data_IF_980857134980
#
_entry.id   IF_980857134980
#
_cell.length_a   1.000
_cell.length_b   1.000
_cell.length_c   1.000
_cell.angle_alpha   90.00
_cell.angle_beta   90.00
_cell.angle_gamma   90.00
#
_symmetry.space_group_name_H-M   'P 1'
#
loop_
_entity.id
_entity.type
_entity.pdbx_description
1 polymer ?
#
# COMPACT_ATOMS: atom_id res chain seq x y z
N UNK A 1 -0.25 -5.78 -7.12
CA UNK A 1 -1.36 -5.44 -5.68
C UNK A 1 -0.27 -4.29 -5.47
N UNK A 2 0.66 -3.75 -5.29
CA UNK A 2 1.39 -2.60 -4.99
C UNK A 2 0.98 -2.02 -5.90
N UNK A 3 1.37 -1.73 -6.94
CA UNK A 3 1.08 -0.92 -8.24
C UNK A 3 -0.78 -0.32 -7.85
N UNK A 4 -2.05 -1.25 -7.59
CA UNK A 4 -3.17 -1.12 -7.31
C UNK A 4 -2.89 -0.23 -6.10
N UNK A 5 -2.58 -0.41 -4.67
CA UNK A 5 -2.38 0.54 -3.72
C UNK A 5 -2.16 1.74 -3.66
N UNK A 6 -0.61 2.02 -4.97
CA UNK A 6 0.08 3.42 -5.40
C UNK A 6 -1.55 3.92 -6.05
N UNK A 7 -2.23 3.06 -7.18
CA UNK A 7 -3.08 3.47 -7.91
C UNK A 7 -3.84 4.46 -7.63
N UNK A 8 -4.17 3.72 -6.34
CA UNK A 8 -5.36 4.66 -5.54
C UNK A 8 -5.18 5.64 -4.32
N UNK A 9 -3.93 5.49 -4.12
CA UNK A 9 -3.29 6.31 -3.09
C UNK A 9 -2.12 7.55 -3.64
N UNK A 10 -2.26 8.89 -4.04
CA UNK A 10 -1.06 9.50 -4.55
C UNK A 10 -0.16 9.64 -3.58
N UNK A 11 1.39 9.51 -3.92
CA UNK A 11 2.23 9.17 -2.81
C UNK A 11 2.36 8.01 -2.10
N UNK A 12 1.71 6.88 -2.17
CA UNK A 12 1.87 5.79 -1.47
C UNK A 12 2.81 4.94 -2.39
N UNK A 13 3.56 4.92 -3.80
CA UNK A 13 4.51 4.40 -4.24
C UNK A 13 5.65 4.97 -3.67
N UNK A 14 5.93 5.95 -3.49
CA UNK A 14 7.12 6.67 -2.50
C UNK A 14 7.01 5.59 -0.67
N UNK A 15 5.75 5.57 -0.53
CA UNK A 15 5.90 5.51 1.12
C UNK A 15 6.38 3.57 1.01
N UNK A 16 5.88 3.37 0.19
CA UNK A 16 6.09 1.57 -0.20
C UNK A 16 7.40 1.29 -0.68
N UNK A 17 8.01 2.08 -1.28
CA UNK A 17 9.39 2.34 -2.39
C UNK A 17 10.20 2.33 -0.64
N UNK A 18 10.17 3.14 0.24
CA UNK A 18 10.94 3.40 1.35
C UNK A 18 10.80 2.62 2.17
N UNK A 19 9.50 1.99 2.45
CA UNK A 19 9.43 1.08 3.27
C UNK A 19 10.11 -0.60 3.06
N UNK A 20 10.22 -0.33 1.76
CA UNK A 20 10.46 -2.29 1.47
C UNK A 20 11.66 -2.02 0.79
N UNK A 21 12.62 -0.71 0.76
CA UNK A 21 13.88 -0.76 0.24
C UNK A 21 14.62 -0.35 1.20
N UNK A 22 16.06 -0.24 0.66
CA UNK A 22 17.30 -0.72 1.68
C UNK A 22 17.49 0.92 1.94
N UNK A 23 17.08 1.86 1.39
CA UNK A 23 17.70 3.32 2.01
C UNK A 23 16.49 3.75 2.90
N UNK A 24 17.08 4.30 3.87
CA UNK A 24 16.07 4.77 5.12
C UNK A 24 15.95 3.81 6.00
N UNK A 25 14.63 3.73 6.99
CA UNK A 25 14.23 2.67 7.87
C UNK A 25 13.86 1.58 7.04
N UNK A 26 14.16 0.24 7.91
CA UNK A 26 13.42 -0.85 7.63
C UNK A 26 12.91 -1.67 8.45
N UNK A 27 12.63 -3.07 8.40
CA UNK A 27 11.92 -3.80 9.69
C UNK A 27 13.11 -4.45 10.27
N UNK A 28 13.11 -4.34 11.57
CA UNK A 28 14.13 -5.38 11.83
C UNK A 28 13.26 -6.36 13.78
N UNK A 29 13.52 -7.22 13.91
CA UNK A 29 13.20 -8.18 14.87
C UNK A 29 14.04 -8.42 15.75
N UNK A 30 13.77 -8.02 17.29
CA UNK A 30 14.86 -7.96 18.06
C UNK A 30 13.97 -8.17 19.72
N UNK A 31 14.46 -9.45 20.33
CA UNK A 31 13.98 -9.46 21.80
C UNK A 31 15.13 -7.81 22.84
N UNK A 32 13.73 -7.61 23.64
CA UNK A 32 14.18 -6.47 24.48
C UNK A 32 13.54 -6.87 25.83
N UNK A 33 14.37 -7.01 26.77
CA UNK A 33 13.79 -7.67 27.94
C UNK A 33 13.18 -6.66 28.72
N UNK A 34 13.78 -5.59 28.52
CA UNK A 34 13.18 -4.09 29.09
C UNK A 34 12.03 -3.78 29.13
N UNK A 35 10.83 -4.10 27.58
CA UNK A 35 9.96 -4.43 27.47
C UNK A 35 8.80 -5.27 28.11
N UNK A 36 9.26 -6.69 28.67
CA UNK A 36 8.51 -7.39 29.42
C UNK A 36 7.52 -6.90 30.61
N UNK A 37 6.21 -7.08 30.29
CA UNK A 37 5.39 -7.04 30.75
C UNK A 37 4.37 -5.22 30.39
N UNK A 38 4.88 -4.70 29.95
CA UNK A 38 4.73 -3.66 29.24
C UNK A 38 2.98 -4.11 28.30
N UNK A 39 2.26 -3.00 27.98
CA UNK A 39 1.81 -3.15 26.74
C UNK A 39 1.85 -2.60 25.26
N UNK A 40 1.59 -3.22 24.39
CA UNK A 40 1.60 -2.32 22.75
C UNK A 40 1.38 -0.87 23.23
N UNK A 41 0.44 -0.52 23.65
CA UNK A 41 0.70 0.92 23.73
C UNK A 41 1.61 2.04 24.54
N UNK A 42 2.25 1.32 25.26
CA UNK A 42 3.29 2.00 26.44
C UNK A 42 4.38 2.03 25.38
N UNK A 43 4.91 0.67 24.60
CA UNK A 43 6.43 0.44 23.81
C UNK A 43 6.05 1.69 23.05
N UNK A 44 4.58 1.70 22.32
CA UNK A 44 4.80 2.74 21.19
C UNK A 44 5.43 4.15 21.01
N UNK A 45 5.87 4.61 22.40
CA UNK A 45 6.70 5.57 22.73
C UNK A 45 8.51 5.06 23.21
N UNK A 46 8.93 4.15 23.12
CA UNK A 46 9.77 3.49 24.25
C UNK A 46 11.32 3.18 23.08
N UNK A 47 11.03 4.34 21.74
CA UNK A 47 12.10 3.80 20.46
C UNK A 47 12.10 5.41 20.19
N UNK A 48 13.15 6.29 20.53
CA UNK A 48 13.54 6.99 20.16
C UNK A 48 14.13 7.40 18.62
N UNK A 49 14.68 6.33 18.00
CA UNK A 49 15.12 5.96 16.66
C UNK A 49 14.51 5.24 15.76
N UNK A 50 13.65 4.40 16.85
CA UNK A 50 12.63 3.29 15.80
C UNK A 50 11.46 3.33 16.02
N UNK A 51 10.44 2.93 15.47
CA UNK A 51 9.04 2.70 15.97
C UNK A 51 8.44 1.32 16.00
N UNK A 52 7.63 0.92 17.09
CA UNK A 52 7.01 -0.30 16.86
C UNK A 52 6.24 -0.60 16.05
N UNK A 53 6.04 -1.47 15.14
CA UNK A 53 4.62 -2.28 13.96
C UNK A 53 4.11 -3.03 14.37
N UNK A 54 5.03 -4.05 15.23
CA UNK A 54 4.29 -5.62 15.44
C UNK A 54 5.29 -6.41 16.46
N UNK A 55 4.94 -7.47 16.88
CA UNK A 55 5.43 -8.60 17.64
C UNK A 55 5.51 -9.94 16.62
N UNK A 56 6.83 -10.56 17.18
CA UNK A 56 7.05 -12.05 16.60
C UNK A 56 6.73 -12.80 18.17
N UNK A 57 5.59 -13.42 18.68
CA UNK A 57 5.44 -14.23 19.69
C UNK A 57 6.67 -15.49 19.67
N UNK A 58 6.89 -15.37 21.27
CA UNK A 58 7.94 -16.95 21.69
C UNK A 58 7.01 -18.11 21.47
N UNK A 59 7.61 -19.25 20.75
CA UNK A 59 7.06 -20.58 20.62
C UNK A 59 7.00 -20.98 22.06
N UNK A 60 6.31 -21.13 22.32
CA UNK A 60 5.36 -21.85 24.15
C UNK A 60 5.27 -22.98 23.55
N UNK A 61 5.79 -24.19 23.72
CA UNK A 61 5.54 -25.76 23.76
C UNK A 61 4.61 -25.85 25.37
N UNK A 62 3.44 -26.55 24.21
CA UNK A 62 2.44 -26.77 25.46
C UNK A 62 2.83 -27.10 26.63
N UNK A 63 2.81 -27.36 27.83
CA UNK A 63 2.87 -28.62 28.27
C UNK A 63 1.97 -29.99 28.15
N UNK A 64 2.84 -30.86 27.83
CA UNK A 64 1.95 -32.31 27.68
C UNK A 64 1.21 -32.56 28.73
N UNK A 65 -0.45 -32.49 28.61
CA UNK A 65 -1.21 -32.53 29.84
C UNK A 65 -0.68 -34.36 30.03
N UNK A 66 0.17 -34.53 31.15
CA UNK A 66 0.04 -35.49 32.17
C UNK A 66 -1.54 -36.22 32.20
N UNK A 67 -1.75 -37.39 31.10
CA UNK A 67 -2.63 -37.88 31.38
C UNK A 67 -3.31 -38.74 32.70
N UNK A 68 -4.35 -38.67 33.58
CA UNK A 68 -4.45 -38.95 34.33
C UNK A 68 -5.11 -40.33 34.05
N UNK A 69 -4.27 -41.16 34.58
CA UNK A 69 -4.90 -43.02 34.42
C UNK A 69 -5.71 -43.36 34.62
N UNK A 70 -7.09 -43.34 34.38
CA UNK A 70 -7.91 -43.96 35.12
C UNK A 70 -9.05 -44.76 33.67
N UNK A 71 -9.31 -45.80 34.38
CA UNK A 71 -9.95 -47.26 33.29
C UNK A 71 -11.60 -46.68 32.82
N UNK A 72 -11.79 -46.99 31.53
CA UNK A 72 -12.46 -48.40 31.02
C UNK A 72 -13.41 -47.86 30.04
N UNK A 73 -13.07 -49.14 29.15
CA UNK A 73 -14.19 -50.37 28.47
C UNK A 73 -14.85 -49.53 27.57
N UNK A 74 -14.66 -49.85 26.27
CA UNK A 74 -15.98 -50.34 25.25
C UNK A 74 -16.52 -48.87 24.33
N UNK A 75 -16.16 -48.74 23.01
CA UNK A 75 -16.91 -49.08 21.79
C UNK A 75 -16.02 -49.02 20.98
N UNK A 76 -15.97 -50.07 19.94
CA UNK A 76 -15.79 -50.10 18.21
C UNK A 76 -16.05 -49.06 17.46
N UNK A 77 -15.22 -48.49 16.96
CA UNK A 77 -15.04 -47.71 15.89
C UNK A 77 -13.86 -47.73 15.19
N UNK A 78 -13.89 -47.81 13.56
CA UNK A 78 -12.75 -48.18 12.54
C UNK A 78 -11.41 -47.41 12.54
N UNK A 79 -9.95 -47.54 12.93
CA UNK A 79 -9.02 -47.00 12.52
C UNK A 79 -8.90 -45.81 11.14
N UNK A 80 -9.20 -45.25 11.46
CA UNK A 80 -8.96 -43.76 10.15
C UNK A 80 -7.42 -43.02 10.74
N UNK A 81 -6.29 -44.24 10.29
CA UNK A 81 -4.61 -43.25 10.01
C UNK A 81 -4.61 -41.62 9.56
N UNK A 82 -5.26 -40.41 10.80
CA UNK A 82 -4.60 -39.72 10.51
C UNK A 82 -3.36 -39.19 11.02
N UNK A 83 -2.34 -39.19 10.51
CA UNK A 83 -1.06 -38.42 10.68
C UNK A 83 -1.12 -37.09 11.12
N UNK A 84 -1.14 -37.05 12.72
CA UNK A 84 -0.93 -36.05 13.69
C UNK A 84 0.22 -35.15 13.11
N UNK A 85 -0.33 -33.78 12.62
CA UNK A 85 0.98 -33.34 11.55
C UNK A 85 1.37 -32.37 13.20
N UNK A 86 2.80 -32.80 13.06
CA UNK A 86 3.61 -32.11 14.47
C UNK A 86 4.46 -31.16 13.09
N UNK A 87 3.42 -30.40 12.55
CA UNK A 87 4.48 -28.98 12.14
C UNK A 87 5.14 -28.70 13.49
N UNK A 88 6.23 -28.02 13.52
CA UNK A 88 6.36 -27.33 14.31
C UNK A 88 5.86 -26.15 14.67
N UNK A 89 5.17 -25.38 16.01
CA UNK A 89 4.71 -24.06 15.81
C UNK A 89 5.42 -23.03 15.01
N UNK A 90 4.99 -22.37 14.04
CA UNK A 90 6.53 -21.82 13.70
C UNK A 90 5.83 -20.25 14.71
N UNK A 91 6.51 -19.79 15.16
CA UNK A 91 6.00 -18.39 16.05
C UNK A 91 5.56 -17.20 15.03
N UNK A 92 4.37 -16.90 15.91
CA UNK A 92 3.29 -16.38 15.04
C UNK A 92 3.77 -14.81 15.07
N UNK A 93 3.88 -14.11 13.94
CA UNK A 93 3.94 -12.86 13.61
C UNK A 93 3.00 -11.76 13.56
N UNK A 94 2.63 -11.09 14.10
CA UNK A 94 1.37 -9.95 14.75
C UNK A 94 1.90 -8.42 14.35
N UNK A 95 1.25 -7.85 13.15
CA UNK A 95 1.06 -6.64 12.99
C UNK A 95 0.75 -5.98 13.76
N UNK A 96 0.54 -4.57 14.30
CA UNK A 96 0.00 -3.78 14.98
C UNK A 96 -1.28 -4.19 16.07
N UNK A 97 -0.34 -4.89 16.99
CA UNK A 97 -1.20 -5.69 18.05
C UNK A 97 -1.64 -4.67 18.76
N UNK A 98 -3.18 -5.35 19.71
CA UNK A 98 -4.13 -4.19 20.47
C UNK A 98 -3.30 -3.89 21.07
N UNK A 99 -4.03 -2.57 21.67
CA UNK A 99 -3.13 -1.88 22.84
C UNK A 99 -2.83 -2.35 24.08
N UNK A 100 -3.75 -3.49 24.73
CA UNK A 100 -3.61 -4.20 25.76
C UNK A 100 -2.81 -5.30 25.49
N UNK A 101 -2.45 -5.83 24.49
CA UNK A 101 -1.69 -6.54 24.08
C UNK A 101 -0.52 -6.28 25.04
N UNK A 102 -0.03 -7.56 26.23
CA UNK A 102 1.31 -7.29 26.83
C UNK A 102 2.09 -8.15 26.33
N UNK A 103 3.59 -7.68 26.34
CA UNK A 103 4.96 -8.53 25.69
C UNK A 103 5.49 -9.46 26.93
N UNK A 104 5.39 -10.65 26.42
CA UNK A 104 5.39 -11.76 27.26
C UNK A 104 7.44 -12.05 27.30
N UNK A 105 7.75 -12.79 27.90
CA UNK A 105 9.24 -13.14 28.16
C UNK A 105 9.26 -14.44 26.81
N UNK A 106 10.83 -13.44 25.42
CA UNK A 106 10.87 -14.49 24.94
C UNK A 106 10.53 -13.98 23.49
N UNK A 107 9.06 -13.12 23.65
CA UNK A 107 8.41 -12.12 22.42
C UNK A 107 9.68 -11.21 21.69
N UNK A 108 9.35 -11.21 20.63
CA UNK A 108 10.47 -9.86 19.95
C UNK A 108 9.79 -8.59 19.15
N UNK A 109 9.58 -7.93 19.51
CA UNK A 109 9.18 -6.53 19.14
C UNK A 109 10.11 -6.49 17.42
N UNK A 110 8.66 -6.07 16.38
CA UNK A 110 8.76 -5.41 15.27
C UNK A 110 8.82 -3.92 15.14
N UNK A 111 10.61 -3.63 14.63
CA UNK A 111 10.29 -1.69 14.68
C UNK A 111 10.49 -1.73 13.04
N UNK A 112 11.10 -0.33 13.06
CA UNK A 112 10.85 0.63 11.76
C UNK A 112 12.21 0.85 11.95
N UNK A 113 13.10 0.78 11.57
CA UNK A 113 14.85 1.76 11.91
C UNK A 113 15.95 2.19 11.23
N UNK A 114 16.79 3.04 11.09
CA UNK A 114 17.51 2.76 10.23
C UNK A 114 18.57 1.53 10.23
N UNK A 115 19.39 1.03 11.02
CA UNK A 115 19.79 -0.36 11.33
C UNK A 115 19.45 -0.93 12.23
N UNK A 116 20.24 -2.51 12.31
CA UNK A 116 19.63 -3.72 13.36
C UNK A 116 20.18 -2.85 14.68
N UNK A 117 20.89 -1.91 15.00
CA UNK A 117 22.32 -1.43 16.08
C UNK A 117 21.84 -0.28 16.38
N UNK A 118 21.18 0.58 15.39
CA UNK A 118 21.20 2.02 15.77
C UNK A 118 19.84 2.48 16.69
N UNK A 119 19.06 1.44 17.23
CA UNK A 119 17.98 2.05 18.15
C UNK A 119 18.19 1.30 19.61
N UNK A 120 17.57 2.06 20.41
CA UNK A 120 17.32 1.45 22.13
C UNK A 120 16.40 1.63 22.82
N UNK A 121 16.09 1.27 23.54
CA UNK A 121 14.71 1.55 24.35
C UNK A 121 15.29 2.44 25.52
N UNK A 122 14.23 3.58 25.32
CA UNK A 122 14.74 4.81 25.90
C UNK A 122 13.61 4.25 27.49
N UNK A 123 13.89 5.62 28.49
CA UNK A 123 13.70 5.15 30.05
C UNK A 123 11.78 5.16 30.08
N UNK A 124 11.26 5.49 28.88
CA UNK A 124 9.53 5.98 28.78
C UNK A 124 8.78 7.32 29.39
N UNK A 125 10.03 8.16 29.40
CA UNK A 125 9.82 9.94 30.53
C UNK A 125 8.88 10.28 29.70
N UNK A 126 8.35 10.17 28.58
CA UNK A 126 7.16 10.42 27.65
C UNK A 126 6.02 11.29 28.10
N UNK A 127 5.35 12.00 28.41
CA UNK A 127 4.29 12.19 29.50
C UNK A 127 3.15 12.43 28.06
N UNK A 128 2.44 11.53 28.07
CA UNK A 128 1.18 11.74 26.79
C UNK A 128 0.72 12.60 27.28
N UNK A 129 0.35 14.06 26.27
CA UNK A 129 -0.86 14.97 26.57
C UNK A 129 -1.76 14.84 26.20
N UNK A 130 -2.81 15.19 27.08
CA UNK A 130 -4.01 14.80 26.97
C UNK A 130 -4.78 15.68 25.74
N UNK A 131 -4.81 15.02 24.48
CA UNK A 131 -5.12 15.25 23.24
C UNK A 131 -6.75 14.77 24.02
N UNK A 132 -7.89 15.68 23.78
CA UNK A 132 -9.29 15.15 23.28
C UNK A 132 -9.37 14.37 22.45
N UNK A 133 -10.38 13.01 22.50
CA UNK A 133 -10.90 12.80 20.98
C UNK A 133 -11.87 13.12 20.47
N UNK A 134 -10.61 13.56 19.35
CA UNK A 134 -11.73 14.42 18.18
C UNK A 134 -13.28 13.65 17.85
N UNK A 135 -14.40 13.79 18.56
CA UNK A 135 -15.94 13.41 18.40
C UNK A 135 -16.29 13.54 16.97
N UNK A 136 -16.02 14.51 16.04
CA UNK A 136 -16.70 15.27 15.51
C UNK A 136 -16.28 14.60 14.05
N UNK A 137 -14.96 14.41 13.89
CA UNK A 137 -14.20 13.99 12.57
C UNK A 137 -15.12 12.42 12.29
N UNK A 138 -16.18 12.25 12.83
CA UNK A 138 -16.69 10.46 12.24
C UNK A 138 -16.87 10.60 10.57
N UNK A 139 -15.82 9.62 10.18
CA UNK A 139 -16.05 9.52 8.85
C UNK A 139 -15.98 10.36 7.84
N UNK A 140 -14.26 10.50 7.74
CA UNK A 140 -13.63 10.82 6.54
C UNK A 140 -14.01 10.05 5.42
N UNK A 141 -14.54 10.19 4.62
CA UNK A 141 -15.37 9.20 3.51
C UNK A 141 -13.78 8.57 3.00
N UNK A 142 -13.90 6.96 3.34
CA UNK A 142 -13.32 5.81 2.58
C UNK A 142 -12.87 6.32 0.97
N UNK A 143 -11.76 6.31 0.93
CA UNK A 143 -11.70 5.82 -0.80
C UNK A 143 -12.61 4.72 -1.52
N UNK A 144 -12.90 3.82 -0.62
CA UNK A 144 -14.35 2.77 -0.92
C UNK A 144 -15.51 3.19 -0.93
N UNK A 145 -15.69 4.42 -0.84
CA UNK A 145 -17.29 4.66 -0.42
C UNK A 145 -17.68 5.79 -1.88
N UNK A 146 -16.78 5.45 -3.04
CA UNK A 146 -17.29 5.48 -4.25
C UNK A 146 -17.09 4.83 -5.09
N UNK A 147 -17.24 4.59 -6.34
CA UNK A 147 -17.47 3.81 -7.97
C UNK A 147 -16.15 4.71 -8.66
N UNK A 148 -15.04 3.86 -8.35
CA UNK A 148 -13.68 4.08 -9.73
C UNK A 148 -14.24 3.82 -10.82
N UNK A 149 -13.31 4.86 -11.80
CA UNK A 149 -13.25 4.22 -12.99
C UNK A 149 -11.94 4.00 -13.68
N UNK A 150 -11.06 3.15 -13.77
CA UNK A 150 -9.48 3.13 -14.07
C UNK A 150 -9.16 2.12 -15.36
N UNK A 151 -8.15 2.77 -16.06
CA UNK A 151 -7.11 2.19 -16.64
C UNK A 151 -5.91 1.53 -16.61
N UNK A 152 -6.33 0.71 -16.76
CA UNK A 152 -4.84 -0.28 -17.37
C UNK A 152 -4.64 -0.07 -18.87
N UNK A 153 -2.70 0.05 -18.97
CA UNK A 153 -2.85 0.63 -20.50
C UNK A 153 -1.36 -0.18 -20.67
N UNK A 154 -1.50 -1.09 -21.62
CA UNK A 154 -0.50 -2.27 -22.24
C UNK A 154 -1.05 -3.39 -21.56
N UNK A 155 -0.58 -4.49 -21.77
CA UNK A 155 -0.88 -6.00 -21.46
C UNK A 155 0.22 -6.40 -20.72
N UNK A 156 0.00 -7.14 -19.68
CA UNK A 156 0.76 -8.32 -18.36
C UNK A 156 0.33 -9.45 -18.65
N UNK A 157 1.37 -10.61 -18.52
CA UNK A 157 0.87 -11.98 -18.44
C UNK A 157 -0.19 -12.21 -17.29
N UNK A 158 0.34 -11.97 -16.33
CA UNK A 158 -0.72 -12.20 -14.91
C UNK A 158 -1.78 -11.05 -14.79
N UNK A 159 -2.18 -10.45 -15.92
CA UNK A 159 -3.36 -9.54 -15.63
C UNK A 159 -4.56 -9.72 -14.71
N UNK A 160 -4.98 -11.09 -15.42
CA UNK A 160 -6.02 -11.73 -14.87
C UNK A 160 -6.36 -11.41 -12.96
N UNK A 161 -4.60 -11.87 -11.99
CA UNK A 161 -4.85 -11.92 -10.80
C UNK A 161 -4.84 -10.04 -10.38
N UNK A 162 -4.32 -9.25 -10.94
CA UNK A 162 -4.35 -7.83 -10.36
C UNK A 162 -5.95 -7.39 -11.07
N UNK A 163 -6.74 -8.04 -11.91
CA UNK A 163 -7.96 -7.32 -12.00
C UNK A 163 -9.11 -8.16 -10.85
N UNK A 164 -8.71 -9.53 -10.34
CA UNK A 164 -9.01 -9.79 -9.31
C UNK A 164 -8.63 -9.40 -8.17
N UNK A 165 -7.57 -9.08 -7.88
CA UNK A 165 -7.07 -8.52 -6.47
C UNK A 165 -7.69 -6.34 -6.35
N UNK A 166 -7.87 -6.04 -7.84
CA UNK A 166 -8.87 -4.66 -8.08
C UNK A 166 -10.50 -4.96 -7.31
N UNK A 167 -10.77 -5.82 -7.94
CA UNK A 167 -12.09 -6.67 -7.53
C UNK A 167 -11.99 -6.84 -6.12
N UNK A 168 -11.56 -6.59 -5.54
CA UNK A 168 -11.44 -7.02 -3.97
C UNK A 168 -11.79 -5.74 -2.57
N UNK A 169 -11.03 -4.50 -3.59
CA UNK A 169 -10.55 -3.42 -2.72
C UNK A 169 -11.75 -2.14 -3.58
N UNK A 170 -12.11 -2.23 -4.25
CA UNK A 170 -13.30 -1.28 -4.94
C UNK A 170 -14.64 -1.86 -4.75
N UNK A 171 -15.08 -0.40 -4.37
CA UNK A 171 -16.55 -0.52 -4.45
C UNK A 171 -17.54 -0.99 -5.77
N UNK A 172 -18.70 -1.75 -5.41
CA UNK A 172 -19.26 -2.54 -6.15
C UNK A 172 -19.59 -1.03 -7.04
N UNK A 173 -19.91 -1.85 -8.69
CA UNK A 173 -20.39 -0.53 -9.74
C UNK A 173 -18.87 0.31 -10.38
N UNK A 174 -17.57 -0.36 -10.00
CA UNK A 174 -16.20 0.14 -10.36
C UNK A 174 -16.01 -0.15 -11.65
N UNK A 175 -15.83 0.93 -12.55
CA UNK A 175 -14.72 0.12 -13.84
C UNK A 175 -13.77 -0.21 -13.89
N UNK A 176 -13.13 -0.94 -14.59
CA UNK A 176 -12.05 -1.51 -15.37
C UNK A 176 -11.91 -0.93 -16.56
N UNK A 177 -11.53 -0.21 -17.49
CA UNK A 177 -11.01 -0.12 -18.57
C UNK A 177 -9.71 -0.82 -19.39
N UNK A 178 -9.76 -1.78 -19.98
CA UNK A 178 -8.17 -2.12 -20.65
C UNK A 178 -8.19 -1.83 -22.01
N UNK A 179 -7.06 -1.41 -22.15
CA UNK A 179 -6.42 0.12 -23.56
C UNK A 179 -5.17 -0.68 -23.54
N UNK A 180 -5.11 -1.43 -25.08
CA UNK A 180 -3.69 -2.24 -25.28
C UNK A 180 -4.04 -2.57 -26.76
N UNK A 181 -3.31 -3.45 -27.34
CA UNK A 181 -2.86 -3.68 -28.76
C UNK A 181 -3.64 -5.26 -28.84
N UNK A 182 -3.90 -6.20 -27.72
CA UNK A 182 -4.16 -7.54 -28.05
C UNK A 182 -6.24 -7.33 -28.33
N UNK A 183 -6.54 -7.91 -29.29
CA UNK A 183 -7.88 -7.73 -29.67
C UNK A 183 -9.00 -8.49 -28.58
N UNK A 184 -10.13 -7.79 -28.21
CA UNK A 184 -10.90 -8.31 -26.91
C UNK A 184 -10.97 -10.23 -27.32
N UNK A 185 -11.38 -10.84 -28.19
CA UNK A 185 -10.99 -12.13 -28.43
C UNK A 185 -10.41 -12.67 -28.35
N UNK A 186 -9.04 -12.21 -27.89
CA UNK A 186 -7.91 -12.84 -28.02
C UNK A 186 -7.79 -13.12 -26.45
N UNK A 187 -8.41 -11.92 -25.58
CA UNK A 187 -8.27 -11.53 -23.85
C UNK A 187 -8.74 -12.89 -23.25
N UNK A 188 -9.79 -13.01 -23.89
CA UNK A 188 -10.95 -14.40 -23.44
C UNK A 188 -9.74 -15.10 -23.00
N UNK A 189 -8.59 -15.86 -23.72
CA UNK A 189 -8.37 -16.95 -23.39
C UNK A 189 -6.89 -16.79 -22.49
N UNK A 190 -6.28 -15.17 -23.05
CA UNK A 190 -4.84 -15.01 -22.04
C UNK A 190 -5.14 -14.50 -20.76
N UNK A 191 -6.99 -14.23 -19.98
CA UNK A 191 -7.16 -13.92 -19.16
C UNK A 191 -7.17 -15.36 -18.40
N UNK A 192 -7.55 -16.58 -19.31
CA UNK A 192 -7.74 -17.77 -18.53
C UNK A 192 -6.33 -18.49 -18.40
N UNK A 193 -5.32 -17.59 -18.88
CA UNK A 193 -3.65 -17.97 -18.96
C UNK A 193 -3.68 -19.46 -19.68
N UNK A 194 -4.36 -19.32 -21.32
CA UNK A 194 -4.35 -20.52 -21.84
C UNK A 194 -4.79 -21.55 -21.16
N UNK A 195 -6.24 -21.62 -20.26
CA UNK A 195 -6.48 -22.20 -20.13
C UNK A 195 -6.29 -22.71 -18.11
N UNK A 196 -5.08 -22.44 -17.73
CA UNK A 196 -4.74 -22.72 -16.26
C UNK A 196 -5.47 -21.98 -14.98
N UNK A 197 -6.46 -21.39 -15.64
CA UNK A 197 -7.33 -20.04 -14.68
C UNK A 197 -8.46 -20.37 -14.85
N UNK A 198 -9.56 -20.08 -14.06
CA UNK A 198 -10.88 -20.29 -13.89
C UNK A 198 -11.05 -18.67 -14.92
N UNK A 199 -12.36 -18.63 -15.55
CA UNK A 199 -12.91 -17.29 -16.17
C UNK A 199 -13.13 -16.23 -15.08
N UNK A 200 -12.49 -15.20 -15.55
CA UNK A 200 -12.31 -14.23 -14.82
C UNK A 200 -14.07 -13.94 -14.50
N UNK A 201 -14.25 -13.52 -13.03
CA UNK A 201 -15.42 -13.07 -12.71
C UNK A 201 -15.27 -11.96 -11.44
N UNK A 202 -15.78 -11.05 -11.53
CA UNK A 202 -15.76 -9.95 -11.14
C UNK A 202 -16.90 -9.86 -10.30
N UNK A 203 -17.09 -9.25 -8.87
CA UNK A 203 -18.46 -9.40 -8.34
C UNK A 203 -18.37 -7.06 -7.93
N UNK A 204 -17.57 -6.92 -8.08
CA UNK A 204 -17.54 -5.57 -7.56
C UNK A 204 -16.88 -4.53 -9.00
N UNK A 205 -16.13 -5.08 -10.31
CA UNK A 205 -15.49 -4.46 -10.89
C UNK A 205 -16.29 -4.45 -12.44
N UNK A 206 -16.62 -3.77 -12.99
CA UNK A 206 -16.89 -4.24 -14.69
C UNK A 206 -16.06 -3.43 -15.75
N UNK A 207 -15.35 -4.92 -16.47
CA UNK A 207 -14.07 -4.73 -17.01
C UNK A 207 -14.68 -4.59 -18.61
N UNK A 208 -14.04 -3.47 -19.23
CA UNK A 208 -14.78 -2.63 -20.52
C UNK A 208 -13.61 -2.74 -20.95
N UNK A 209 -13.68 -2.75 -22.60
CA UNK A 209 -12.10 -3.29 -23.01
C UNK A 209 -12.20 -1.87 -24.56
N UNK A 210 -11.43 -0.99 -25.04
CA UNK A 210 -10.60 -0.65 -25.48
C UNK A 210 -8.81 -1.27 -26.18
N UNK A 211 -8.77 -1.25 -27.80
CA UNK A 211 -7.97 -1.05 -28.23
C UNK A 211 -7.17 -0.03 -28.97
N UNK A 212 -5.39 -0.14 -28.93
CA UNK A 212 -4.93 0.90 -29.20
C UNK A 212 -3.61 1.07 -28.73
N UNK A 213 -2.97 1.67 -29.72
CA UNK A 213 -1.00 1.81 -29.39
C UNK A 213 -1.35 3.19 -27.94
N UNK A 214 -0.79 2.66 -27.28
CA UNK A 214 -0.27 3.76 -25.79
C UNK A 214 1.07 4.60 -25.96
N UNK A 215 1.73 4.38 -27.53
CA UNK A 215 2.62 5.48 -27.64
C UNK A 215 1.90 6.28 -28.38
N UNK A 216 0.82 6.08 -29.17
CA UNK A 216 0.16 6.88 -30.44
C UNK A 216 -1.49 7.55 -29.51
N UNK A 217 -0.47 9.08 -29.88
CA UNK A 217 -1.28 10.17 -29.09
C UNK A 217 -2.71 10.21 -29.35
N UNK A 218 -3.04 9.73 -31.14
CA UNK A 218 -4.51 10.00 -31.71
C UNK A 218 -5.30 8.87 -30.84
N UNK A 219 -4.82 7.69 -30.29
CA UNK A 219 -5.60 6.04 -29.62
C UNK A 219 -5.92 6.99 -28.16
N UNK A 220 -5.15 7.71 -27.92
CA UNK A 220 -5.25 7.65 -26.53
C UNK A 220 -6.37 9.15 -26.21
N UNK A 221 -6.47 10.30 -27.18
CA UNK A 221 -7.60 11.23 -27.10
C UNK A 221 -8.85 11.00 -26.52
N UNK A 222 -9.63 9.91 -27.28
CA UNK A 222 -10.36 9.44 -26.96
C UNK A 222 -10.71 7.36 -27.13
N UNK A 223 -11.45 7.12 -25.80
CA UNK A 223 -11.07 5.81 -26.20
C UNK A 223 -12.39 5.44 -26.65
N UNK A 224 -12.62 4.08 -27.35
CA UNK A 224 -13.97 3.76 -27.45
C UNK A 224 -13.75 2.33 -27.03
N UNK A 225 -15.45 2.26 -26.25
CA UNK A 225 -15.46 0.74 -26.00
C UNK A 225 -15.70 0.05 -26.92
N UNK A 226 -15.23 -1.57 -26.87
CA UNK A 226 -15.80 -2.58 -27.63
C UNK A 226 -16.12 -3.85 -26.49
N UNK A 227 -17.28 -4.41 -27.15
CA UNK A 227 -17.72 -6.00 -27.01
C UNK A 227 -16.46 -6.21 -27.17
N UNK A 228 -16.82 -7.94 -26.13
CA UNK A 228 -15.77 -9.09 -25.85
C UNK A 228 -15.73 -9.74 -27.30
N UNK A 229 -16.73 -9.62 -28.28
CA UNK A 229 -16.61 -10.07 -29.78
C UNK A 229 -15.76 -9.11 -30.55
N UNK A 230 -15.34 -7.79 -29.96
CA UNK A 230 -14.54 -6.68 -30.36
C UNK A 230 -15.74 -5.95 -31.53
N UNK A 231 -16.85 -5.83 -31.37
CA UNK A 231 -17.67 -4.52 -32.09
C UNK A 231 -17.42 -3.69 -31.12
N UNK A 232 -18.00 -2.54 -31.88
CA UNK A 232 -18.02 -1.25 -30.85
C UNK A 232 -19.38 -0.88 -30.14
N UNK A 233 -19.27 -0.60 -29.01
CA UNK A 233 -20.79 -0.33 -28.52
C UNK A 233 -21.05 1.17 -28.96
N UNK A 234 -20.23 1.94 -28.97
CA UNK A 234 -20.83 3.37 -29.24
C UNK A 234 -20.56 4.52 -28.74
N UNK A 235 -19.71 3.85 -27.17
CA UNK A 235 -19.55 4.71 -26.01
C UNK A 235 -18.26 4.69 -25.79
N UNK A 236 -17.55 6.08 -25.79
CA UNK A 236 -16.34 6.81 -25.55
C UNK A 236 -16.07 7.77 -24.49
N UNK A 237 -14.85 7.40 -23.86
CA UNK A 237 -14.07 8.02 -22.56
C UNK A 237 -13.00 8.63 -22.90
N UNK A 238 -12.81 10.02 -22.16
CA UNK A 238 -11.77 10.46 -22.13
C UNK A 238 -10.79 10.07 -21.29
N UNK A 239 -9.76 11.00 -20.89
CA UNK A 239 -8.78 10.66 -20.31
C UNK A 239 -8.49 11.21 -18.81
N UNK A 240 -9.26 12.50 -18.51
CA UNK A 240 -10.26 12.99 -17.44
C UNK A 240 -10.96 12.46 -16.48
N UNK A 241 -11.80 11.46 -17.32
CA UNK A 241 -12.64 10.96 -16.60
C UNK A 241 -12.15 9.30 -15.33
N UNK A 242 -11.35 9.17 -16.03
CA UNK A 242 -10.34 8.16 -14.80
C UNK A 242 -9.94 8.54 -13.48
N UNK A 243 -10.14 8.06 -12.84
CA UNK A 243 -9.59 8.45 -11.16
C UNK A 243 -8.21 7.90 -11.58
N UNK A 244 -7.29 7.02 -11.84
CA UNK A 244 -6.30 6.25 -11.79
C UNK A 244 -5.98 5.67 -13.12
N UNK A 245 -4.76 5.71 -13.75
CA UNK A 245 -4.35 5.16 -15.38
C UNK A 245 -3.22 4.98 -14.60
N UNK A 246 -3.08 3.38 -15.04
CA UNK A 246 -2.15 2.48 -15.03
C UNK A 246 -1.69 1.95 -16.33
N UNK A 247 0.29 2.41 -15.97
CA UNK A 247 0.91 2.34 -16.89
C UNK A 247 1.63 0.49 -16.84
N UNK A 248 1.18 -0.24 -17.78
CA UNK A 248 2.30 -1.56 -17.48
C UNK A 248 2.83 -1.62 -18.50
N UNK A 249 4.17 -2.83 -18.50
CA UNK A 249 5.10 -2.60 -18.92
C UNK A 249 4.33 -3.96 -20.30
N UNK A 250 4.15 -3.62 -21.55
CA UNK A 250 3.38 -4.53 -21.97
C UNK A 250 4.58 -5.53 -23.12
N UNK A 251 3.92 -6.53 -22.32
CA UNK A 251 4.55 -7.66 -22.56
C UNK A 251 4.29 -8.57 -23.74
N UNK A 252 2.78 -7.99 -24.23
CA UNK A 252 2.42 -8.58 -25.75
C UNK A 252 3.28 -7.62 -26.79
N UNK A 253 3.85 -6.63 -27.08
CA UNK A 253 4.44 -6.14 -27.59
C UNK A 253 5.85 -6.71 -27.55
N UNK A 254 6.51 -6.96 -26.18
CA UNK A 254 7.65 -7.62 -26.12
C UNK A 254 7.72 -8.83 -27.05
N UNK A 255 6.75 -9.42 -27.23
CA UNK A 255 6.62 -10.82 -27.78
C UNK A 255 7.72 -10.50 -29.34
N UNK A 256 7.97 -9.64 -29.64
CA UNK A 256 8.80 -8.86 -30.85
C UNK A 256 9.82 -8.32 -30.84
N UNK A 257 10.26 -7.55 -29.56
CA UNK A 257 11.67 -7.12 -29.38
C UNK A 257 12.12 -7.32 -27.63
N UNK A 258 13.32 -7.91 -28.05
CA UNK A 258 14.57 -7.62 -27.09
C UNK A 258 14.97 -6.93 -25.99
N UNK A 259 14.55 -6.91 -25.10
CA UNK A 259 15.32 -6.06 -23.80
C UNK A 259 14.17 -5.03 -22.65
N UNK A 260 14.38 -5.45 -21.60
CA UNK A 260 14.19 -4.34 -20.58
C UNK A 260 13.69 -2.87 -20.97
N UNK A 261 14.86 -2.58 -21.26
CA UNK A 261 14.74 -0.84 -21.30
C UNK A 261 13.72 -0.35 -22.73
N UNK A 262 13.50 -1.34 -23.76
CA UNK A 262 12.54 -0.97 -24.60
C UNK A 262 11.09 -0.79 -23.98
N UNK A 263 10.87 -1.72 -22.85
CA UNK A 263 9.81 -1.53 -21.94
C UNK A 263 9.24 -0.45 -21.39
N UNK A 264 10.39 -0.13 -20.42
CA UNK A 264 10.82 1.33 -19.50
C UNK A 264 10.58 2.72 -20.71
N UNK A 265 10.89 2.32 -21.74
CA UNK A 265 11.15 3.48 -22.86
C UNK A 265 9.66 3.42 -23.38
N UNK A 266 9.18 2.72 -23.57
CA UNK A 266 7.44 2.70 -23.88
C UNK A 266 6.17 3.42 -23.02
N UNK A 267 6.79 2.74 -21.95
CA UNK A 267 5.99 3.42 -20.31
C UNK A 267 6.57 4.60 -20.33
N UNK A 268 7.11 5.02 -20.61
CA UNK A 268 7.38 7.18 -20.35
C UNK A 268 6.90 7.61 -21.15
N UNK A 269 7.27 7.18 -22.62
CA UNK A 269 6.50 7.49 -23.66
C UNK A 269 4.78 7.99 -23.44
N UNK A 270 4.45 6.94 -22.99
CA UNK A 270 3.07 6.84 -22.79
C UNK A 270 2.55 7.36 -21.80
N UNK A 271 3.24 7.65 -20.56
CA UNK A 271 3.57 8.50 -19.43
C UNK A 271 3.48 10.56 -19.73
N UNK A 272 4.48 10.57 -20.52
CA UNK A 272 4.69 11.53 -21.04
C UNK A 272 3.23 12.28 -22.22
N UNK A 273 2.64 11.44 -23.09
CA UNK A 273 1.68 11.83 -23.73
C UNK A 273 0.71 11.67 -22.99
N UNK A 274 0.04 10.55 -22.31
CA UNK A 274 -0.96 10.92 -21.49
C UNK A 274 -1.05 12.40 -20.37
N UNK A 275 0.10 12.80 -20.13
CA UNK A 275 0.25 13.69 -18.79
C UNK A 275 0.02 14.93 -19.63
N UNK A 276 0.34 15.09 -21.29
CA UNK A 276 -0.05 16.44 -22.11
C UNK A 276 -1.38 16.53 -22.61
N UNK A 277 -2.14 15.12 -23.16
CA UNK A 277 -3.25 15.12 -23.12
C UNK A 277 -3.73 15.40 -22.14
N UNK A 278 -3.88 15.16 -20.93
CA UNK A 278 -4.86 15.09 -19.97
C UNK A 278 -4.83 16.82 -19.22
N UNK A 279 -3.25 17.69 -19.47
CA UNK A 279 -2.94 19.01 -19.69
C UNK A 279 -3.73 19.74 -20.64
N UNK A 280 -3.92 19.58 -21.90
CA UNK A 280 -5.10 20.10 -22.97
C UNK A 280 -6.46 19.86 -22.44
N UNK A 281 -6.82 18.58 -21.88
CA UNK A 281 -8.37 18.51 -21.60
C UNK A 281 -9.19 19.11 -20.24
N UNK A 282 -7.56 19.50 -18.73
CA UNK A 282 -7.97 20.38 -18.27
C UNK A 282 -7.96 21.99 -18.63
N UNK A 283 -7.34 22.00 -19.49
CA UNK A 283 -7.50 23.67 -19.71
C UNK A 283 -8.35 24.21 -20.60
N UNK A 284 -9.10 23.18 -21.48
CA UNK A 284 -10.27 23.24 -22.15
C UNK A 284 -11.53 23.52 -21.35
N UNK A 285 -11.35 22.61 -20.29
CA UNK A 285 -12.15 22.27 -19.31
C UNK A 285 -12.64 23.70 -18.35
N UNK A 286 -11.33 24.00 -18.42
CA UNK A 286 -11.18 25.52 -17.44
C UNK A 286 -11.66 26.49 -17.83
N UNK A 287 -11.27 26.65 -19.37
CA UNK A 287 -11.75 27.57 -19.84
C UNK A 287 -13.48 27.25 -19.81
N UNK A 288 -14.24 26.71 -20.24
CA UNK A 288 -15.90 26.41 -20.29
C UNK A 288 -16.22 26.40 -19.35
N UNK A 289 -15.57 26.07 -17.83
CA UNK A 289 -16.26 26.17 -16.62
C UNK A 289 -15.27 26.75 -15.49
N UNK A 290 -14.92 27.51 -14.88
CA UNK A 290 -14.11 28.21 -13.62
C UNK A 290 -13.76 27.52 -12.25
N UNK A 291 -15.28 26.85 -12.35
CA UNK A 291 -15.47 26.36 -10.84
C UNK A 291 -15.22 24.80 -10.90
N UNK A 292 -14.62 24.29 -11.80
CA UNK A 292 -14.92 22.65 -11.65
C UNK A 292 -13.30 22.74 -10.81
N UNK A 293 -13.22 22.59 -9.56
CA UNK A 293 -12.04 21.87 -9.08
C UNK A 293 -11.94 20.48 -8.81
N UNK A 294 -12.74 19.44 -9.58
CA UNK A 294 -12.95 18.05 -9.60
C UNK A 294 -11.76 17.42 -10.44
N UNK A 295 -10.82 18.23 -11.33
CA UNK A 295 -9.72 18.07 -12.19
C UNK A 295 -8.46 17.49 -11.42
N UNK A 296 -8.35 17.84 -10.41
CA UNK A 296 -7.28 18.15 -9.98
C UNK A 296 -6.29 16.84 -9.69
N UNK A 297 -7.11 15.57 -9.39
CA UNK A 297 -6.51 14.00 -9.14
C UNK A 297 -6.66 13.32 -10.07
N UNK A 298 -6.10 13.18 -11.08
CA UNK A 298 -6.14 11.57 -11.58
C UNK A 298 -4.37 11.32 -11.64
N UNK A 299 -4.34 10.44 -10.85
CA UNK A 299 -3.04 9.89 -10.57
C UNK A 299 -2.61 8.73 -11.76
N UNK A 300 -1.62 9.31 -12.39
CA UNK A 300 -1.36 8.14 -13.45
C UNK A 300 -0.11 7.56 -12.36
N UNK A 301 0.33 6.41 -12.83
CA UNK A 301 1.39 5.34 -12.07
C UNK A 301 1.54 4.74 -12.88
N UNK A 302 2.85 4.57 -13.47
CA UNK A 302 3.80 4.11 -14.11
C UNK A 302 4.45 2.64 -13.63
N UNK A 303 4.46 1.75 -14.43
CA UNK A 303 5.61 0.33 -13.84
C UNK A 303 7.15 0.95 -14.32
N UNK A 304 7.95 0.70 -14.08
CA UNK A 304 9.34 0.87 -14.23
C UNK A 304 10.30 -0.72 -13.87
N UNK A 305 10.66 -0.59 -14.79
CA UNK A 305 11.63 -2.52 -14.78
C UNK A 305 13.62 -2.23 -14.12
N UNK A 306 13.74 -1.20 -14.90
CA UNK A 306 14.94 -0.95 -14.65
C UNK A 306 15.36 0.45 -13.79
N UNK A 307 16.13 0.38 -12.95
CA UNK A 307 16.71 1.06 -11.85
C UNK A 307 17.38 2.47 -12.60
N UNK A 308 18.23 2.32 -13.44
CA UNK A 308 18.67 3.33 -14.05
C UNK A 308 18.07 3.92 -14.88
N UNK A 309 16.69 3.75 -15.17
CA UNK A 309 15.61 4.88 -15.69
C UNK A 309 15.14 6.30 -14.64
N UNK A 310 15.38 5.83 -13.23
CA UNK A 310 15.43 6.78 -12.21
C UNK A 310 15.55 8.05 -12.51
N UNK A 311 16.95 8.06 -13.03
CA UNK A 311 17.60 9.38 -13.28
C UNK A 311 17.05 10.23 -14.31
N UNK A 312 16.00 9.63 -15.43
CA UNK A 312 15.41 10.44 -16.42
C UNK A 312 13.86 10.73 -15.69
N UNK A 313 13.41 9.91 -15.10
CA UNK A 313 12.17 10.07 -14.50
C UNK A 313 12.09 11.40 -13.77
N UNK A 314 13.35 11.70 -12.47
CA UNK A 314 13.44 12.76 -12.04
C UNK A 314 13.79 13.63 -12.88
N UNK A 315 14.52 13.47 -14.25
CA UNK A 315 14.74 14.67 -14.79
C UNK A 315 13.23 15.60 -15.70
N UNK A 316 12.49 14.34 -16.00
CA UNK A 316 11.17 14.92 -16.83
C UNK A 316 10.24 15.00 -16.14
N UNK A 317 10.69 15.27 -14.45
CA UNK A 317 9.76 15.37 -13.38
C UNK A 317 8.14 14.64 -13.44
N UNK A 318 8.48 13.40 -13.58
CA UNK A 318 7.40 12.51 -13.88
C UNK A 318 7.18 11.77 -12.46
N UNK A 319 5.65 12.15 -11.93
CA UNK A 319 5.49 11.88 -10.87
C UNK A 319 4.39 10.53 -11.16
N UNK A 320 4.08 9.48 -9.74
CA UNK A 320 3.55 8.17 -10.25
C UNK A 320 4.33 7.67 -10.88
N UNK A 321 5.44 6.87 -10.05
CA UNK A 321 5.77 5.45 -10.89
C UNK A 321 6.15 4.44 -9.81
N UNK A 322 6.45 3.46 -9.94
CA UNK A 322 7.20 2.10 -9.06
C UNK A 322 7.82 1.44 -10.03
N UNK A 323 9.14 1.43 -9.27
CA UNK A 323 9.90 0.66 -9.38
C UNK A 323 9.55 -0.87 -8.91
N UNK A 324 9.05 -1.85 -9.67
CA UNK A 324 8.73 -3.11 -9.14
C UNK A 324 9.66 -3.98 -8.92
N UNK A 325 10.67 -3.94 -9.93
CA UNK A 325 12.51 -4.63 -9.39
C UNK A 325 12.64 -4.38 -8.59
N UNK A 326 13.30 -3.20 -7.75
CA UNK A 326 13.58 -2.80 -6.73
C UNK A 326 13.40 -3.62 -5.15
N UNK A 327 11.53 -2.90 -5.48
CA UNK A 327 10.97 -3.44 -4.41
C UNK A 327 11.14 -5.00 -3.59
N UNK A 328 10.90 -5.80 -5.37
CA UNK A 328 10.80 -7.21 -4.98
C UNK A 328 12.22 -7.81 -5.00
N UNK A 329 13.13 -6.78 -5.50
CA UNK A 329 14.65 -7.55 -5.05
C UNK A 329 15.07 -7.36 -3.37
N UNK A 330 14.17 -6.30 -2.56
CA UNK A 330 14.64 -5.86 -1.62
C UNK A 330 13.99 -6.40 -0.70
N UNK A 331 12.59 -7.09 -1.39
CA UNK A 331 11.38 -7.97 0.15
C UNK A 331 12.12 -9.43 -0.09
N UNK A 332 12.89 -9.77 -1.81
CA UNK A 332 13.92 -10.82 -1.09
C UNK A 332 14.82 -10.88 -0.47
N UNK A 333 15.67 -10.10 -0.20
CA UNK A 333 16.90 -9.69 0.84
C UNK A 333 16.14 -9.49 1.98
N UNK A 334 15.44 -8.88 2.49
CA UNK A 334 15.10 -8.99 4.20
C UNK A 334 14.53 -10.51 4.43
N UNK A 335 13.81 -10.86 3.40
CA UNK A 335 13.47 -12.68 3.60
C UNK A 335 14.61 -13.59 3.66
N UNK A 336 15.74 -13.02 2.89
CA UNK A 336 16.49 -13.78 3.45
C UNK A 336 17.92 -13.41 4.29
N UNK A 337 17.52 -12.59 5.04
CA UNK A 337 18.31 -11.98 5.90
C UNK A 337 17.48 -12.75 7.38
N UNK A 338 16.11 -12.41 7.71
CA UNK A 338 15.16 -12.97 9.06
C UNK A 338 14.12 -13.61 7.55
N UNK A 339 13.72 -15.03 8.25
CA UNK A 339 12.87 -15.31 7.20
C UNK A 339 11.65 -15.02 7.74
N UNK A 340 11.39 -14.69 8.92
CA UNK A 340 10.04 -13.82 9.90
C UNK A 340 9.71 -12.96 8.91
N UNK A 341 10.45 -12.42 8.05
CA UNK A 341 10.54 -11.02 7.61
C UNK A 341 9.08 -11.59 6.12
N UNK A 342 8.91 -12.97 5.72
CA UNK A 342 7.93 -13.32 4.53
C UNK A 342 6.67 -12.87 5.33
N UNK A 343 6.17 -13.17 6.67
CA UNK A 343 5.30 -12.53 7.02
C UNK A 343 5.01 -11.28 7.08
N UNK A 344 5.70 -10.34 7.70
CA UNK A 344 5.45 -9.29 7.67
C UNK A 344 5.55 -8.25 6.60
N UNK A 345 5.60 -8.82 5.18
CA UNK A 345 6.10 -8.44 3.86
C UNK A 345 4.81 -8.86 3.29
N UNK A 346 4.23 -10.37 3.73
CA UNK A 346 3.54 -10.88 3.35
C UNK A 346 2.05 -10.25 3.87
N UNK A 347 1.58 -9.98 4.88
CA UNK A 347 0.73 -8.82 5.65
C UNK A 347 0.46 -7.49 4.81
N UNK A 348 1.43 -7.12 4.70
CA UNK A 348 1.64 -5.45 4.46
C UNK A 348 1.18 -5.68 2.63
N UNK A 349 1.73 -6.63 2.09
CA UNK A 349 1.13 -6.88 0.58
C UNK A 349 0.01 -7.68 0.28
N UNK A 350 -0.55 -8.14 1.53
CA UNK A 350 -1.88 -8.82 1.19
C UNK A 350 -3.42 -7.81 0.68
N UNK A 351 -4.18 -8.34 0.66
CA UNK A 351 -5.39 -7.48 0.06
C UNK A 351 -6.42 -7.51 1.89
N UNK A 352 -5.89 -7.80 2.83
CA UNK A 352 -6.69 -8.02 3.97
C UNK A 352 -5.84 -8.57 5.16
N UNK A 353 -5.67 -7.22 6.25
CA UNK A 353 -4.78 -7.09 7.43
C UNK A 353 -4.21 -5.89 7.34
N UNK A 354 -3.08 -5.97 8.13
CA UNK A 354 -3.28 -4.57 7.76
C UNK A 354 -1.97 -4.20 6.78
N UNK A 355 -2.42 -3.01 6.40
CA UNK A 355 -1.83 -1.86 5.07
C UNK A 355 -1.35 -0.81 5.41
N UNK A 356 -0.59 -0.36 4.69
CA UNK A 356 -0.47 1.44 5.10
C UNK A 356 -1.05 2.61 4.25
N UNK A 357 -1.60 3.35 4.81
CA UNK A 357 -2.22 4.32 4.82
C UNK A 357 -1.79 5.69 4.62
N UNK A 358 -2.40 6.82 3.79
CA UNK A 358 -1.98 7.84 3.78
C UNK A 358 -2.90 8.71 4.85
N UNK A 359 -3.42 9.12 6.12
CA UNK A 359 -4.26 9.96 6.48
C UNK A 359 -3.83 11.50 6.21
N UNK A 360 -4.95 12.35 6.48
CA UNK A 360 -4.84 13.29 7.21
C UNK A 360 -4.16 14.00 8.65
N UNK A 361 -3.82 14.88 8.75
CA UNK A 361 -3.47 14.90 10.27
C UNK A 361 -5.12 15.54 11.22
N UNK A 362 -5.71 16.29 10.28
CA UNK A 362 -7.02 16.49 10.92
C UNK A 362 -7.92 14.94 11.08
N UNK A 363 -7.31 14.22 10.80
CA UNK A 363 -7.99 12.97 11.27
C UNK A 363 -7.77 12.68 12.76
N UNK A 364 -6.51 12.79 13.25
CA UNK A 364 -6.14 12.75 14.07
C UNK A 364 -6.26 14.18 15.20
N UNK A 365 -5.66 14.90 14.85
CA UNK A 365 -5.54 16.49 15.62
C UNK A 365 -6.43 17.20 14.94
N UNK A 366 -7.80 17.84 16.06
CA UNK A 366 -8.64 18.81 15.75
C UNK A 366 -7.68 20.94 15.33
N UNK A 367 -7.76 20.87 14.31
CA UNK A 367 -7.09 22.02 13.84
C UNK A 367 -7.55 22.87 13.67
N UNK A 368 -9.13 23.20 13.82
CA UNK A 368 -10.62 23.68 13.49
C UNK A 368 -10.85 24.82 14.07
N UNK A 369 -10.20 24.78 15.60
CA UNK A 369 -10.62 26.08 16.31
C UNK A 369 -9.32 26.29 16.98
N UNK A 370 -8.32 27.59 16.28
CA UNK A 370 -7.52 28.41 16.97
C UNK A 370 -7.02 29.10 16.05
N UNK A 371 -7.38 30.53 15.96
CA UNK A 371 -6.64 31.79 15.28
C UNK A 371 -4.63 31.48 16.07
N UNK A 372 -4.31 31.18 16.92
CA UNK A 372 -3.62 31.56 17.79
C UNK A 372 -2.40 30.30 17.25
N UNK A 373 -1.05 30.51 16.34
CA UNK A 373 -0.10 30.19 16.36
C UNK A 373 0.29 28.67 17.26
N UNK A 374 0.19 28.77 18.95
CA UNK A 374 0.77 28.49 19.31
C UNK A 374 -0.04 27.18 20.33
N UNK A 375 -1.51 26.76 19.49
CA UNK A 375 -2.01 25.90 19.52
C UNK A 375 -1.72 24.55 18.81
N UNK A 376 -2.00 24.38 17.68
CA UNK A 376 -1.61 23.22 16.65
C UNK A 376 -0.29 22.62 16.75
N UNK A 377 0.58 22.71 18.24
CA UNK A 377 1.87 22.34 18.63
C UNK A 377 2.08 21.12 18.75
N UNK A 378 2.30 20.11 18.40
CA UNK A 378 2.20 18.91 18.96
C UNK A 378 3.21 18.12 18.73
N UNK A 379 4.45 16.86 19.38
CA UNK A 379 5.25 15.99 18.90
C UNK A 379 4.69 14.94 17.88
N UNK A 380 5.20 14.01 17.30
CA UNK A 380 4.78 13.01 16.38
C UNK A 380 4.48 12.05 17.77
N UNK A 381 5.47 11.71 18.25
CA UNK A 381 4.50 10.66 19.54
C UNK A 381 3.04 10.91 20.30
N UNK A 382 2.43 12.68 20.37
CA UNK A 382 1.61 12.98 20.59
C UNK A 382 0.33 12.26 19.69
N UNK A 383 0.65 12.59 18.52
CA UNK A 383 -0.14 11.95 17.03
C UNK A 383 0.30 10.49 16.90
N UNK A 384 1.19 9.83 16.97
CA UNK A 384 1.43 8.09 17.31
C UNK A 384 0.52 7.44 18.51
N UNK A 385 0.27 8.32 19.42
CA UNK A 385 -0.09 7.77 20.62
C UNK A 385 -1.92 7.97 20.24
N UNK A 386 -2.08 9.33 19.76
CA UNK A 386 -3.62 9.54 19.26
C UNK A 386 -4.14 8.89 18.04
N UNK A 387 -2.98 8.06 17.08
CA UNK A 387 -3.24 6.94 16.33
C UNK A 387 -3.42 5.70 16.60
N UNK A 388 -2.93 5.28 17.86
CA UNK A 388 -3.25 4.30 18.66
C UNK A 388 -4.66 4.19 19.00
N UNK A 389 -5.18 5.07 19.38
CA UNK A 389 -6.83 5.30 19.62
C UNK A 389 -7.93 4.67 18.65
N UNK A 390 -7.33 4.99 17.56
CA UNK A 390 -7.93 4.02 16.18
C UNK A 390 -7.48 2.71 16.16
N UNK A 391 -6.52 2.19 16.62
CA UNK A 391 -5.36 1.15 16.56
C UNK A 391 -4.60 1.15 15.32
N UNK A 392 -4.25 2.84 14.96
CA UNK A 392 -3.52 2.29 13.55
C UNK A 392 -2.25 2.73 14.45
N UNK A 393 -0.94 2.53 13.57
CA UNK A 393 0.62 2.81 13.98
C UNK A 393 0.94 4.35 13.18
N UNK A 394 1.46 4.84 13.57
CA UNK A 394 2.01 6.29 13.08
C UNK A 394 3.56 5.83 12.44
N UNK A 395 4.17 5.90 11.01
CA UNK A 395 5.17 5.11 11.00
C UNK A 395 6.30 6.34 10.47
N UNK A 396 5.52 7.75 9.97
CA UNK A 396 5.97 8.68 9.64
C UNK A 396 4.60 10.11 9.11
N UNK A 397 5.79 11.28 8.59
CA UNK A 397 4.76 11.79 7.84
C UNK A 397 4.94 12.75 6.56
N UNK A 398 4.34 13.86 6.27
CA UNK A 398 4.88 14.95 5.12
C UNK A 398 3.74 15.74 5.66
N UNK A 399 4.53 17.05 5.23
CA UNK A 399 4.35 17.84 5.34
C UNK A 399 3.37 18.37 4.13
N UNK A 400 2.27 19.78 4.44
CA UNK A 400 1.36 19.66 2.88
C UNK A 400 2.14 19.98 1.93
N UNK A 401 2.79 21.31 2.04
CA UNK A 401 4.35 22.06 1.02
C UNK A 401 4.41 20.87 -0.05
N UNK A 402 5.17 20.27 0.76
CA UNK A 402 6.25 19.34 0.36
C UNK A 402 5.67 18.09 -0.78
N UNK A 403 6.08 18.40 -2.19
CA UNK A 403 5.85 17.66 -2.78
C UNK A 403 6.88 15.92 -2.55
N UNK A 404 5.75 15.35 -3.24
CA UNK A 404 6.15 13.69 -3.18
C UNK A 404 6.99 13.19 -4.04
N UNK A 405 8.33 14.16 -4.44
CA UNK A 405 9.42 13.89 -5.11
C UNK A 405 10.48 14.43 -4.47
N UNK A 406 10.37 15.03 -4.09
CA UNK A 406 11.66 16.20 -2.99
C UNK A 406 12.42 15.11 -2.06
N UNK A 407 12.57 13.72 -1.84
CA UNK A 407 12.64 13.05 -0.97
C UNK A 407 14.53 13.09 -0.67
N UNK A 408 15.02 14.20 -0.94
CA UNK A 408 16.48 14.04 -0.18
C UNK A 408 16.29 14.86 1.98
N UNK A 409 14.96 14.90 1.85
CA UNK A 409 14.83 14.62 3.38
C UNK A 409 14.61 13.33 3.88
N UNK A 410 15.88 12.55 4.71
CA UNK A 410 16.28 11.41 5.46
C UNK A 410 15.15 11.17 6.10
N UNK A 411 13.86 11.70 6.81
CA UNK A 411 13.24 11.79 7.92
C UNK A 411 11.42 11.82 7.57
N UNK A 412 10.93 11.14 6.73
CA UNK A 412 9.29 10.95 6.02
C UNK A 412 8.95 9.80 7.06
N UNK A 413 9.57 8.72 6.44
CA UNK A 413 9.39 7.36 7.61
C UNK A 413 10.17 7.49 9.14
N UNK A 414 9.76 6.88 10.20
CA UNK A 414 11.12 7.00 11.61
C UNK A 414 11.07 8.04 11.34
N UNK A 415 10.46 9.56 11.88
CA UNK A 415 11.37 10.88 12.09
C UNK A 415 11.92 10.79 12.99
N UNK A 416 13.37 11.43 13.06
CA UNK A 416 13.67 11.56 14.08
C UNK A 416 13.71 12.95 15.21
N UNK A 417 13.63 12.92 16.49
CA UNK A 417 13.64 13.87 17.45
C UNK A 417 12.00 13.56 17.82
N UNK A 418 10.95 12.59 17.72
CA UNK A 418 9.78 12.41 18.19
C UNK A 418 9.55 12.91 19.13
N UNK A 419 10.02 13.37 20.08
CA UNK A 419 9.98 14.03 21.22
C UNK A 419 9.28 15.64 20.63
N UNK A 420 10.22 16.23 20.01
CA UNK A 420 10.39 17.69 19.78
C UNK A 420 8.79 18.21 19.35
N UNK A 421 8.36 19.29 19.70
CA UNK A 421 7.03 19.85 19.47
C UNK A 421 7.03 20.55 18.09
N UNK A 422 6.12 20.15 17.30
CA UNK A 422 5.85 21.07 15.72
C UNK A 422 4.53 21.40 15.85
N UNK A 423 4.75 22.40 14.87
CA UNK A 423 3.59 23.21 14.02
C UNK A 423 3.17 22.24 12.84
N UNK A 424 1.29 21.49 13.18
CA UNK A 424 1.01 21.01 12.35
C UNK A 424 0.03 21.95 11.33
N UNK A 425 -0.21 21.24 9.99
CA UNK A 425 -0.79 22.40 9.23
C UNK A 425 -2.36 21.54 8.62
N UNK A 426 -3.40 22.59 8.36
CA UNK A 426 -4.61 21.47 7.48
C UNK A 426 -3.42 21.24 6.15
N UNK A 427 -3.86 19.98 5.86
CA UNK A 427 -3.08 19.09 4.68
C UNK A 427 -1.64 18.30 5.07
N UNK A 428 -1.24 18.80 5.82
CA UNK A 428 -0.09 17.40 6.51
C UNK A 428 -1.07 16.27 6.10
N UNK A 429 0.12 15.07 6.49
CA UNK A 429 -0.53 13.80 6.00
C UNK A 429 0.46 13.22 7.03
N UNK A 430 -0.04 12.38 7.57
CA UNK A 430 0.37 10.40 8.60
C UNK A 430 0.25 9.71 7.10
N UNK A 431 1.49 8.98 7.80
CA UNK A 431 1.64 7.66 7.21
C UNK A 431 1.66 6.82 8.49
N UNK A 432 0.61 5.78 8.12
CA UNK A 432 0.35 4.77 9.11
C UNK A 432 -0.01 3.13 8.64
N UNK A 433 0.57 2.23 9.58
CA UNK A 433 -0.17 0.59 8.98
C UNK A 433 -1.68 0.68 9.84
N UNK A 434 -2.67 0.05 9.49
CA UNK A 434 -3.87 -0.05 9.86
C UNK A 434 -4.28 -1.38 9.57
N UNK A 435 -5.26 -1.77 10.15
CA UNK A 435 -6.35 -2.89 9.47
C UNK A 435 -6.70 -1.92 8.16
N UNK A 436 -6.96 -2.96 7.21
CA UNK A 436 -7.95 -2.54 5.98
C UNK A 436 -9.58 -2.99 6.37
N UNK A 437 -9.94 -1.24 6.85
CA UNK A 437 -11.53 -2.01 7.36
C UNK A 437 -12.11 -1.40 5.69
N UNK A 438 -12.76 -2.46 6.01
CA UNK A 438 -13.74 -2.83 4.81
C UNK A 438 -14.79 -1.46 5.02
#
# INVERSE_FOLDING_TARGET
RLMIQCARSPGMAYVVESLMGFEGSEFYIKEWKELVGLTFEEITCRFNDAIPVGIKLAVHEQPQSVADADTNANTNTPLTNGHANNQPLHPLVIMNPPNNHKIRPGDKIIVLAEDDDSYTVNEGSYEKMKLERNREFRRSRSINDFTEKLLFCGWRRDMADMIMQLDQVVKKGSELWLFNLVPPQERINLLKDEGNKVTLNTVNLTVKNAVGNPIVRRHLKCLEELNWDGSPTGDTITLDEFNSLLILADSAAVKNCTGMQQSDSRCLASLLIMQDIQRELRQEKLQMSPQDKRCENNGIITEILDSRTRTLLKVANCKGYVMSNIIVSSAIAQVAEDRDMNAVIGELLSAKGNNVFIRNIGYFLDLSDKTDIDTNVFSFWDVALQARQFNEIAIGFKAAELPYDMFSSEQMLNPLNKHEKRTWHAGDVIFVIALNRD
#
